data_IF_406425519890
#
_entry.id   IF_406425519890
#
_cell.length_a   1.000
_cell.length_b   1.000
_cell.length_c   1.000
_cell.angle_alpha   90.00
_cell.angle_beta   90.00
_cell.angle_gamma   90.00
#
_symmetry.space_group_name_H-M   'P 1'
#
loop_
_entity.id
_entity.type
_entity.pdbx_description
1 polymer ?
#
# COMPACT_ATOMS: atom_id res chain seq x y z
N UNK A 1 -20.53 -9.58 18.48
CA UNK A 1 -20.06 -9.88 17.24
C UNK A 1 -18.31 -8.91 17.56
N UNK A 2 -17.40 -9.95 17.08
CA UNK A 2 -15.85 -9.40 17.48
C UNK A 2 -15.63 -8.03 16.39
N UNK A 3 -16.09 -6.87 16.72
CA UNK A 3 -15.41 -5.49 15.33
C UNK A 3 -13.57 -6.46 15.42
N UNK A 4 -13.30 -6.58 15.47
CA UNK A 4 -11.27 -6.61 15.55
C UNK A 4 -11.48 -8.38 15.11
N UNK A 5 -9.85 -8.03 14.13
CA UNK A 5 -9.32 -9.54 13.39
C UNK A 5 -8.88 -10.47 14.91
N UNK A 6 -8.57 -9.57 15.87
CA UNK A 6 -7.88 -10.20 16.99
C UNK A 6 -9.17 -11.29 17.41
N UNK A 7 -8.91 -12.04 17.51
CA UNK A 7 -9.96 -12.92 18.36
C UNK A 7 -10.50 -12.51 19.43
N UNK A 8 -11.72 -13.13 19.79
CA UNK A 8 -12.13 -11.73 21.69
C UNK A 8 -12.21 -12.24 22.59
N UNK A 9 -10.75 -13.47 22.48
CA UNK A 9 -9.95 -13.50 23.91
C UNK A 9 -8.42 -12.99 23.75
N UNK A 10 -8.19 -12.74 22.59
CA UNK A 10 -6.93 -11.83 22.47
C UNK A 10 -7.00 -10.17 23.00
N UNK A 11 -8.44 -9.97 22.56
CA UNK A 11 -8.65 -8.32 23.08
C UNK A 11 -8.58 -8.45 24.24
N UNK A 12 -9.30 -9.15 25.21
CA UNK A 12 -8.62 -9.37 26.83
C UNK A 12 -7.76 -8.96 27.16
N UNK A 13 -6.61 -9.62 26.60
CA UNK A 13 -5.05 -9.44 27.12
C UNK A 13 -4.98 -8.24 27.26
N UNK A 14 -5.58 -6.84 26.47
CA UNK A 14 -4.54 -5.79 26.15
C UNK A 14 -6.03 -5.08 27.89
N UNK A 15 -4.93 -3.95 28.42
CA UNK A 15 -5.19 -3.25 29.35
C UNK A 15 -6.82 -2.60 28.85
N UNK A 16 -8.02 -1.86 30.37
CA UNK A 16 -8.44 -1.39 29.30
C UNK A 16 -8.02 -0.06 28.97
N UNK A 17 -7.52 0.78 29.29
CA UNK A 17 -7.04 1.72 28.63
C UNK A 17 -7.02 1.69 26.76
N UNK A 18 -6.07 0.54 26.66
CA UNK A 18 -5.91 -0.01 25.16
C UNK A 18 -7.38 -0.39 24.53
N UNK A 19 -8.13 -0.84 25.28
CA UNK A 19 -9.32 -1.28 24.55
C UNK A 19 -10.30 0.03 24.09
N UNK A 20 -10.00 1.00 25.47
CA UNK A 20 -10.89 1.81 25.11
C UNK A 20 -10.22 2.76 23.92
N UNK A 21 -9.35 2.75 23.49
CA UNK A 21 -8.58 3.51 22.72
C UNK A 21 -8.54 2.91 21.35
N UNK A 22 -8.72 1.47 21.50
CA UNK A 22 -9.02 0.70 19.88
C UNK A 22 -10.93 1.23 19.81
N UNK A 23 -11.65 1.15 20.84
CA UNK A 23 -13.09 1.54 20.39
C UNK A 23 -13.13 3.28 19.90
N UNK A 24 -12.46 3.89 20.40
CA UNK A 24 -12.37 5.32 20.16
C UNK A 24 -11.57 5.33 18.14
N UNK A 25 -10.91 4.18 17.83
CA UNK A 25 -10.25 4.46 16.80
C UNK A 25 -11.70 3.68 15.80
N UNK A 26 -11.88 2.74 15.97
CA UNK A 26 -13.17 2.01 15.26
C UNK A 26 -14.29 2.95 15.34
N UNK A 27 -15.08 3.31 16.54
CA UNK A 27 -16.54 4.08 15.97
C UNK A 27 -16.26 5.78 15.86
N UNK A 28 -15.12 5.86 16.34
CA UNK A 28 -15.35 7.58 16.17
C UNK A 28 -14.11 7.61 15.28
N UNK A 29 -12.66 7.38 14.38
CA UNK A 29 -12.20 7.73 13.54
C UNK A 29 -12.45 6.40 12.51
N UNK A 30 -13.08 5.92 12.38
CA UNK A 30 -13.54 4.93 11.42
C UNK A 30 -12.35 4.24 10.80
N UNK A 31 -11.37 3.89 11.67
CA UNK A 31 -10.27 3.09 11.42
C UNK A 31 -10.96 1.83 10.97
N UNK A 32 -10.03 1.44 10.19
CA UNK A 32 -10.31 -0.51 9.79
C UNK A 32 -9.44 -0.96 10.49
N UNK A 33 -10.45 -2.33 11.04
CA UNK A 33 -10.33 -3.75 12.05
C UNK A 33 -8.39 -4.03 12.16
N UNK A 34 -8.05 -3.92 10.75
CA UNK A 34 -6.24 -4.37 10.48
C UNK A 34 -5.68 -3.27 11.08
N UNK A 35 -5.83 -1.82 10.89
CA UNK A 35 -5.24 -0.65 11.62
C UNK A 35 -5.12 -0.77 12.96
N UNK A 36 -6.35 -1.01 13.29
CA UNK A 36 -6.82 -1.15 14.81
C UNK A 36 -5.75 -2.07 15.26
N UNK A 37 -6.18 -3.18 15.01
CA UNK A 37 -5.28 -4.46 15.36
C UNK A 37 -3.52 -4.05 15.31
N UNK A 38 -2.94 -3.75 14.59
CA UNK A 38 -1.67 -3.36 14.26
C UNK A 38 -1.15 -2.23 14.99
N UNK A 39 -2.08 -0.73 15.29
CA UNK A 39 -1.79 -0.40 16.72
C UNK A 39 -1.21 -0.81 18.33
N UNK A 40 -2.49 -1.68 17.96
CA UNK A 40 -2.83 -2.48 19.40
C UNK A 40 -1.03 -3.62 19.49
N UNK A 41 -1.56 -4.06 18.60
CA UNK A 41 0.25 -4.48 18.62
C UNK A 41 1.66 -4.09 18.74
N UNK A 42 1.67 -3.22 18.68
CA UNK A 42 2.17 -2.09 18.38
C UNK A 42 2.56 -1.24 19.85
N UNK A 43 1.66 -1.07 20.05
CA UNK A 43 1.46 -0.71 21.86
C UNK A 43 1.68 -1.81 22.47
N UNK A 44 1.47 -2.89 22.18
CA UNK A 44 2.05 -3.85 23.37
C UNK A 44 3.29 -4.57 23.55
N UNK A 45 4.11 -4.17 22.14
CA UNK A 45 5.59 -4.33 21.66
C UNK A 45 6.13 -2.95 23.03
N UNK A 46 5.43 -1.91 22.75
CA UNK A 46 5.90 -0.29 23.80
C UNK A 46 5.52 -0.63 25.12
N UNK A 47 4.59 -1.87 25.52
CA UNK A 47 4.59 -1.70 26.78
C UNK A 47 5.06 -2.67 27.80
N UNK A 48 5.44 -3.88 27.01
CA UNK A 48 6.33 -5.01 27.50
C UNK A 48 7.84 -4.37 27.26
N UNK A 49 8.33 -3.50 26.09
CA UNK A 49 9.25 -2.79 26.49
C UNK A 49 9.66 -2.15 27.63
N UNK A 50 8.80 -1.55 28.46
CA UNK A 50 8.51 -0.92 29.27
C UNK A 50 8.56 -1.36 30.83
N UNK A 51 8.05 -2.46 30.30
CA UNK A 51 7.96 -3.44 31.69
C UNK A 51 9.26 -4.25 32.32
N UNK A 52 9.90 -4.77 31.01
CA UNK A 52 11.50 -4.99 30.66
C UNK A 52 12.56 -4.41 31.51
N UNK A 53 12.46 -2.97 31.23
CA UNK A 53 13.32 -2.07 32.11
C UNK A 53 13.31 -1.59 33.03
N UNK A 54 11.89 -1.49 33.39
CA UNK A 54 11.73 -1.75 34.90
C UNK A 54 12.26 -2.79 35.90
N UNK A 55 12.54 -3.74 35.05
CA UNK A 55 12.71 -5.36 36.06
C UNK A 55 14.23 -5.40 35.29
N UNK A 56 14.78 -4.38 34.77
CA UNK A 56 16.50 -4.37 34.98
C UNK A 56 17.10 -6.08 33.90
N UNK A 57 16.18 -6.70 33.51
CA UNK A 57 16.30 -8.09 32.72
C UNK A 57 16.68 -7.89 31.11
N UNK A 58 17.95 -8.51 31.14
CA UNK A 58 18.24 -9.09 29.43
C UNK A 58 17.57 -9.84 29.37
N UNK A 59 16.50 -9.92 28.69
CA UNK A 59 15.33 -11.11 28.57
C UNK A 59 15.53 -11.62 26.84
N UNK A 60 15.31 -13.13 26.50
CA UNK A 60 15.42 -13.20 25.41
C UNK A 60 14.39 -12.96 24.74
N UNK A 61 14.68 -13.44 22.97
CA UNK A 61 13.21 -12.54 22.24
C UNK A 61 11.79 -13.85 23.15
N UNK A 62 12.21 -14.62 23.07
CA UNK A 62 10.90 -15.52 23.74
C UNK A 62 10.16 -15.08 25.11
N UNK A 63 11.25 -14.78 25.69
CA UNK A 63 10.66 -14.53 26.99
C UNK A 63 10.08 -12.82 27.47
N UNK A 64 10.42 -11.82 26.24
CA UNK A 64 10.04 -10.88 25.93
C UNK A 64 8.78 -10.37 25.20
N UNK A 65 7.98 -11.48 24.21
CA UNK A 65 7.45 -12.14 24.00
C UNK A 65 6.12 -12.73 24.88
N UNK A 66 6.61 -12.96 25.97
CA UNK A 66 5.79 -13.57 27.08
C UNK A 66 5.01 -12.77 27.80
N UNK A 67 5.75 -11.51 28.26
CA UNK A 67 5.50 -10.36 28.92
C UNK A 67 4.25 -10.10 29.04
N UNK A 68 3.08 -10.26 29.63
CA UNK A 68 1.49 -9.69 29.63
C UNK A 68 1.91 -8.25 29.91
N UNK A 69 0.94 -7.19 29.12
CA UNK A 69 0.39 -6.16 29.59
C UNK A 69 -0.58 -6.01 30.05
N UNK A 70 -1.23 -6.82 30.59
CA UNK A 70 -3.18 -6.74 30.92
C UNK A 70 -2.99 -5.32 32.10
N UNK A 71 -2.21 -5.90 32.96
CA UNK A 71 -2.01 -5.14 34.58
C UNK A 71 -1.74 -3.29 34.07
N UNK A 72 -1.40 -3.01 33.07
CA UNK A 72 -0.76 -2.02 32.57
C UNK A 72 -2.32 -0.76 33.22
N UNK A 73 -1.94 0.14 33.80
CA UNK A 73 -3.07 1.25 34.00
C UNK A 73 -2.88 2.24 34.02
N UNK A 74 -3.72 3.15 34.42
CA UNK A 74 -2.94 5.04 33.80
C UNK A 74 -2.10 5.44 34.47
N UNK A 75 -0.98 4.75 35.53
CA UNK A 75 -0.45 5.42 36.18
C UNK A 75 0.87 5.19 35.12
N UNK A 76 0.99 4.19 34.78
CA UNK A 76 1.92 3.79 33.74
C UNK A 76 1.74 4.13 32.50
N UNK A 77 0.79 4.51 31.95
CA UNK A 77 1.04 5.90 31.18
C UNK A 77 1.42 7.18 31.47
N UNK A 78 1.04 7.54 32.23
CA UNK A 78 1.81 8.95 32.87
C UNK A 78 2.78 8.60 32.96
N UNK A 79 3.71 8.05 33.63
CA UNK A 79 4.68 7.86 33.69
C UNK A 79 6.11 8.09 32.68
N UNK A 80 5.01 7.59 31.20
CA UNK A 80 5.94 7.22 29.90
C UNK A 80 6.47 8.73 29.64
N UNK A 81 7.69 9.03 29.24
CA UNK A 81 8.42 9.97 28.76
C UNK A 81 8.92 9.74 27.41
N UNK A 82 9.17 11.20 26.86
CA UNK A 82 9.99 11.20 25.38
C UNK A 82 11.24 10.47 25.63
N UNK A 83 11.91 10.29 26.42
CA UNK A 83 13.31 9.48 26.31
C UNK A 83 12.74 8.26 26.55
N UNK A 84 11.38 7.63 27.33
CA UNK A 84 11.68 6.08 26.83
C UNK A 84 11.01 5.60 25.86
N UNK A 85 10.38 6.45 24.74
CA UNK A 85 9.86 6.44 23.56
C UNK A 85 10.77 6.26 22.61
N UNK A 86 12.48 7.34 22.84
CA UNK A 86 13.70 7.16 22.03
C UNK A 86 14.35 5.87 22.08
N UNK A 87 14.64 5.78 23.80
CA UNK A 87 15.05 3.87 24.10
C UNK A 87 14.47 3.06 23.48
N UNK A 88 12.95 3.21 23.21
CA UNK A 88 12.23 2.04 22.85
C UNK A 88 12.52 1.97 21.49
N UNK A 89 12.40 3.19 20.46
CA UNK A 89 12.90 3.16 19.31
C UNK A 89 14.30 2.58 18.63
N UNK A 90 15.03 2.99 19.63
CA UNK A 90 16.30 1.83 19.69
C UNK A 90 16.63 0.36 19.87
N UNK A 91 15.46 0.23 20.66
CA UNK A 91 15.39 -1.16 21.03
C UNK A 91 14.57 -1.68 20.04
N UNK A 92 13.23 -1.18 19.57
CA UNK A 92 13.03 -1.92 18.17
C UNK A 92 13.85 -2.12 17.06
N UNK A 93 15.10 -0.86 16.55
CA UNK A 93 16.15 -1.29 15.68
C UNK A 93 17.00 -2.03 15.76
N UNK A 94 17.25 -2.19 17.25
CA UNK A 94 19.25 -3.27 17.64
C UNK A 94 18.44 -4.63 17.90
N UNK A 95 17.63 -4.56 18.96
CA UNK A 95 17.30 -5.49 19.12
C UNK A 95 16.04 -6.69 18.91
N UNK A 96 15.25 -5.76 18.06
CA UNK A 96 14.39 -6.59 17.43
C UNK A 96 14.61 -6.74 15.47
N UNK A 97 15.67 -5.70 15.48
CA UNK A 97 16.14 -5.91 13.98
C UNK A 97 14.61 -5.06 13.12
N UNK A 98 14.12 -4.50 13.80
CA UNK A 98 13.17 -3.55 12.95
C UNK A 98 13.31 -2.30 11.83
N UNK A 99 12.97 -3.07 10.77
CA UNK A 99 13.29 -1.52 9.65
C UNK A 99 13.04 -0.38 10.05
N UNK A 100 13.82 0.55 9.33
CA UNK A 100 13.43 2.46 9.32
C UNK A 100 11.63 2.39 9.26
N UNK A 101 11.18 2.03 8.14
CA UNK A 101 9.61 1.53 7.82
C UNK A 101 9.08 1.36 9.38
N UNK A 102 9.25 0.25 9.91
CA UNK A 102 8.41 -0.40 11.15
C UNK A 102 8.50 0.26 12.06
N UNK A 103 9.81 1.20 12.26
CA UNK A 103 10.13 1.93 13.43
C UNK A 103 9.20 3.64 12.92
N UNK A 104 9.21 3.78 11.73
CA UNK A 104 8.21 4.89 11.62
C UNK A 104 6.43 4.59 11.83
N UNK A 105 6.02 3.02 11.78
CA UNK A 105 5.33 2.69 12.05
C UNK A 105 4.57 2.29 13.54
N UNK A 106 5.41 2.20 14.19
CA UNK A 106 5.41 2.22 15.85
C UNK A 106 5.65 3.60 16.19
N UNK A 107 6.43 4.50 15.79
CA UNK A 107 5.94 5.75 16.50
C UNK A 107 4.35 6.26 16.43
N UNK A 108 4.33 5.82 14.81
CA UNK A 108 3.04 6.53 14.33
C UNK A 108 1.54 6.24 15.29
N UNK A 109 1.94 4.44 15.50
CA UNK A 109 1.20 4.42 16.66
C UNK A 109 1.29 4.79 18.21
N UNK A 110 2.27 5.20 18.37
CA UNK A 110 2.72 5.61 19.76
C UNK A 110 1.81 7.30 19.70
N UNK A 111 2.41 7.74 18.69
CA UNK A 111 1.79 9.35 18.16
C UNK A 111 0.18 9.50 18.46
N UNK A 112 -0.70 8.44 17.99
CA UNK A 112 -1.65 8.32 17.92
C UNK A 112 -2.60 7.66 18.70
N UNK A 113 -2.05 6.96 19.84
CA UNK A 113 -2.17 6.98 21.15
C UNK A 113 -2.03 8.08 22.57
N UNK A 114 -1.07 8.75 22.32
CA UNK A 114 -0.82 9.67 23.36
C UNK A 114 -1.28 10.72 22.63
N UNK A 115 -1.27 11.01 21.63
CA UNK A 115 -2.76 11.83 20.95
C UNK A 115 -4.14 11.97 21.36
N UNK A 116 -4.83 10.82 21.67
CA UNK A 116 -5.94 10.44 22.31
C UNK A 116 -5.80 10.48 23.69
N UNK A 117 -4.71 10.03 24.59
CA UNK A 117 -4.69 10.07 25.76
C UNK A 117 -4.59 11.40 26.46
N UNK A 118 -3.69 12.63 25.51
CA UNK A 118 -3.44 13.84 26.48
C UNK A 118 -4.96 14.54 25.87
N UNK A 119 -5.41 14.73 24.26
CA UNK A 119 -6.02 15.67 23.92
C UNK A 119 -7.99 15.26 23.63
N UNK A 120 -7.90 13.93 24.38
CA UNK A 120 -9.11 13.47 24.30
C UNK A 120 -9.60 12.93 25.59
N UNK A 121 -8.97 12.20 26.41
CA UNK A 121 -9.39 11.68 27.76
C UNK A 121 -8.22 12.26 28.64
N UNK A 122 -7.68 13.37 28.30
CA UNK A 122 -7.28 13.89 29.50
C UNK A 122 -6.30 12.86 30.71
N UNK A 123 -6.15 11.56 29.91
CA UNK A 123 -5.69 10.52 31.25
C UNK A 123 -3.64 11.25 31.20
N UNK A 124 -2.82 11.95 30.20
CA UNK A 124 -1.74 12.64 30.76
C UNK A 124 -1.54 13.81 30.29
N UNK A 125 -0.70 14.34 31.54
CA UNK A 125 -0.72 16.16 31.73
C UNK A 125 -0.09 16.75 30.36
N UNK A 126 1.03 15.91 29.70
CA UNK A 126 1.36 16.17 28.63
C UNK A 126 1.49 14.91 27.19
N UNK A 127 1.77 15.59 26.16
CA UNK A 127 2.33 14.67 24.94
C UNK A 127 3.23 14.08 25.22
N UNK A 128 4.34 13.10 25.64
CA UNK A 128 5.52 12.65 25.48
C UNK A 128 5.92 12.68 23.49
N UNK A 129 5.06 12.58 23.03
CA UNK A 129 5.42 12.17 21.61
C UNK A 129 5.92 13.46 20.86
N UNK A 130 5.10 14.59 21.45
CA UNK A 130 4.96 15.74 20.64
C UNK A 130 6.27 16.58 19.92
N UNK A 131 7.24 16.09 20.67
CA UNK A 131 8.67 16.60 20.07
C UNK A 131 9.69 15.67 19.33
N UNK A 132 8.81 14.17 19.27
CA UNK A 132 9.52 13.74 18.79
C UNK A 132 9.46 13.25 17.00
N UNK A 133 10.84 13.53 16.74
CA UNK A 133 10.68 13.57 14.99
C UNK A 133 10.40 12.09 14.43
N UNK A 134 10.10 11.70 13.31
CA UNK A 134 9.87 10.76 12.51
C UNK A 134 11.35 10.43 11.87
N UNK A 135 12.13 9.14 12.05
CA UNK A 135 12.55 8.70 11.81
C UNK A 135 12.92 9.26 9.95
N UNK A 136 14.26 9.45 9.66
CA UNK A 136 14.28 9.60 8.39
C UNK A 136 14.62 8.58 7.58
N UNK A 137 13.46 8.80 6.49
CA UNK A 137 13.76 7.20 5.44
C UNK A 137 14.25 7.75 4.35
N UNK A 138 15.91 7.23 3.70
CA UNK A 138 16.27 7.45 2.43
C UNK A 138 15.37 7.37 1.70
N UNK A 139 15.01 8.59 0.84
CA UNK A 139 14.44 8.49 -0.87
C UNK A 139 15.08 7.39 -1.40
N UNK A 140 14.65 5.88 -1.98
CA UNK A 140 14.64 5.66 -2.97
C UNK A 140 13.75 5.76 -4.19
N UNK A 141 14.47 5.91 -5.30
CA UNK A 141 13.95 6.10 -6.76
C UNK A 141 12.53 4.84 -7.03
N UNK A 142 11.66 4.85 -6.77
CA UNK A 142 10.51 3.83 -7.35
C UNK A 142 10.95 2.88 -8.15
N UNK A 143 11.21 1.56 -8.10
CA UNK A 143 11.50 0.45 -8.82
C UNK A 143 10.34 0.21 -9.93
N UNK A 144 10.31 -0.15 -10.70
CA UNK A 144 9.35 -0.10 -11.77
C UNK A 144 9.72 -1.01 -13.31
N UNK A 145 8.96 -1.70 -13.59
CA UNK A 145 9.49 -2.60 -15.11
C UNK A 145 9.06 -1.71 -15.84
N UNK A 146 10.39 -1.68 -17.23
CA UNK A 146 9.79 -1.06 -18.64
C UNK A 146 9.20 -1.96 -18.86
N UNK A 147 8.57 -0.81 -20.41
CA UNK A 147 7.72 -1.95 -21.51
C UNK A 147 8.34 -3.47 -21.80
N UNK A 148 9.26 -3.87 -22.17
CA UNK A 148 9.85 -4.56 -21.91
C UNK A 148 10.15 -5.84 -21.04
N UNK A 149 10.04 -5.35 -20.23
CA UNK A 149 10.33 -6.25 -19.15
C UNK A 149 8.67 -6.48 -18.19
N UNK A 150 7.38 -5.56 -18.75
CA UNK A 150 5.99 -5.44 -18.68
C UNK A 150 5.67 -7.19 -19.63
N UNK A 151 6.56 -6.83 -20.98
CA UNK A 151 6.41 -8.01 -21.75
C UNK A 151 6.89 -9.15 -21.42
N UNK A 152 8.06 -9.40 -21.05
CA UNK A 152 8.54 -10.53 -21.07
C UNK A 152 7.37 -11.46 -19.29
N UNK A 153 7.27 -10.43 -18.49
CA UNK A 153 6.65 -11.02 -17.60
C UNK A 153 4.97 -11.47 -17.70
N UNK A 154 4.46 -11.13 -19.04
CA UNK A 154 3.01 -11.54 -19.57
C UNK A 154 3.68 -12.86 -20.20
N UNK A 155 4.65 -12.61 -20.59
CA UNK A 155 5.24 -13.68 -22.01
C UNK A 155 5.81 -15.48 -20.81
N UNK A 156 6.16 -14.92 -19.75
CA UNK A 156 6.54 -15.80 -18.74
C UNK A 156 4.99 -16.66 -18.22
N UNK A 157 4.33 -15.92 -18.17
CA UNK A 157 2.90 -16.70 -17.79
C UNK A 157 2.12 -17.39 -18.98
N UNK A 158 2.51 -16.63 -19.97
CA UNK A 158 1.62 -17.73 -21.32
C UNK A 158 2.93 -18.59 -21.60
N UNK A 159 3.86 -19.03 -21.02
CA UNK A 159 4.63 -20.09 -21.44
C UNK A 159 4.71 -21.60 -20.39
N UNK A 160 3.93 -20.65 -19.37
CA UNK A 160 3.95 -21.80 -18.13
C UNK A 160 2.58 -22.77 -18.30
N UNK A 161 2.65 -23.18 -19.79
CA UNK A 161 1.42 -24.45 -20.02
C UNK A 161 1.19 -25.52 -19.38
N UNK A 162 1.95 -25.66 -18.36
CA UNK A 162 1.70 -26.75 -17.24
C UNK A 162 0.50 -26.21 -16.42
N UNK A 163 0.23 -24.80 -15.99
CA UNK A 163 -0.39 -24.33 -15.09
C UNK A 163 -1.73 -24.48 -15.19
N UNK A 164 -2.76 -25.28 -14.62
CA UNK A 164 -3.88 -25.10 -14.58
C UNK A 164 -4.69 -24.02 -14.11
N UNK A 165 -4.23 -22.66 -13.93
CA UNK A 165 -4.52 -21.32 -13.54
C UNK A 165 -3.78 -20.29 -14.89
N UNK A 166 -3.18 -21.21 -15.52
CA UNK A 166 -2.68 -20.31 -16.51
C UNK A 166 -3.29 -19.06 -17.13
N UNK A 167 -4.38 -19.40 -17.46
CA UNK A 167 -5.76 -17.91 -18.17
C UNK A 167 -5.45 -16.89 -16.30
N UNK A 168 -6.33 -17.51 -15.69
CA UNK A 168 -6.33 -16.99 -14.25
C UNK A 168 -5.73 -15.41 -14.32
N UNK A 169 -4.18 -16.53 -14.08
CA UNK A 169 -2.93 -15.47 -13.68
C UNK A 169 -2.44 -14.65 -14.23
N UNK A 170 -3.03 -15.16 -16.03
CA UNK A 170 -2.66 -14.00 -17.09
C UNK A 170 -3.56 -13.07 -16.77
N UNK A 171 -4.59 -13.09 -16.59
CA UNK A 171 -5.48 -11.56 -16.36
C UNK A 171 -5.25 -11.03 -15.12
N UNK A 172 -4.96 -11.82 -14.50
CA UNK A 172 -4.38 -10.90 -12.84
C UNK A 172 -3.53 -10.30 -13.13
N UNK A 173 -2.17 -10.84 -13.95
CA UNK A 173 -1.06 -9.58 -14.18
C UNK A 173 -1.62 -9.07 -15.08
N UNK A 174 -2.33 -8.67 -16.20
CA UNK A 174 -2.67 -8.16 -17.26
C UNK A 174 -3.52 -6.78 -16.72
N UNK A 175 -4.53 -7.10 -15.67
CA UNK A 175 -5.46 -6.15 -14.98
C UNK A 175 -4.38 -5.19 -13.83
N UNK A 176 -3.46 -5.47 -13.18
CA UNK A 176 -1.87 -4.88 -12.63
C UNK A 176 -1.89 -4.01 -13.34
N UNK A 177 -0.87 -4.61 -14.60
CA UNK A 177 -0.06 -3.88 -15.56
C UNK A 177 -0.90 -2.65 -16.50
N UNK A 178 -2.26 -3.08 -16.36
CA UNK A 178 -3.20 -1.52 -17.22
C UNK A 178 -4.17 -1.03 -16.47
N UNK A 179 -4.20 -1.15 -15.29
CA UNK A 179 -5.23 -0.63 -15.03
C UNK A 179 -4.51 0.12 -13.03
N UNK A 180 -3.72 -0.61 -13.01
CA UNK A 180 -2.99 0.10 -11.67
C UNK A 180 -3.92 -0.37 -10.70
N UNK A 181 -4.93 -1.16 -10.29
CA UNK A 181 -5.50 -1.15 -9.55
C UNK A 181 -4.75 -1.83 -7.96
N UNK A 182 -5.29 -1.77 -6.89
CA UNK A 182 -4.64 -2.00 -5.43
C UNK A 182 -5.27 -3.21 -5.33
N UNK A 183 -4.26 -4.73 -4.89
CA UNK A 183 -4.79 -5.95 -4.35
C UNK A 183 -5.69 -6.22 -3.93
N UNK A 184 -6.36 -5.31 -3.01
CA UNK A 184 -7.64 -5.44 -2.06
C UNK A 184 -8.83 -5.46 -3.11
N UNK A 185 -8.73 -4.76 -4.17
CA UNK A 185 -9.63 -4.38 -5.45
C UNK A 185 -9.58 -5.39 -6.01
N UNK A 186 -8.43 -5.65 -6.72
CA UNK A 186 -8.41 -7.38 -7.33
C UNK A 186 -9.05 -7.85 -6.81
N UNK A 187 -8.61 -8.44 -5.79
CA UNK A 187 -9.45 -9.66 -5.21
C UNK A 187 -10.63 -9.41 -4.39
N UNK A 188 -11.44 -8.10 -4.66
CA UNK A 188 -12.84 -7.87 -3.95
C UNK A 188 -13.69 -8.22 -5.08
N UNK A 189 -13.07 -8.35 -6.43
CA UNK A 189 -13.55 -8.28 -7.55
C UNK A 189 -14.74 -9.50 -7.60
N UNK A 190 -15.65 -9.02 -7.95
CA UNK A 190 -16.84 -10.17 -8.25
C UNK A 190 -17.12 -10.19 -9.88
N UNK A 191 -17.72 -10.65 -10.44
CA UNK A 191 -18.51 -11.22 -11.54
C UNK A 191 -19.46 -10.05 -12.15
N UNK A 192 -20.25 -9.80 -11.24
CA UNK A 192 -20.99 -8.76 -11.60
C UNK A 192 -20.11 -7.22 -11.35
N UNK A 193 -18.76 -7.25 -11.33
CA UNK A 193 -18.50 -5.98 -10.91
C UNK A 193 -18.04 -4.90 -12.29
N UNK A 194 -18.46 -6.16 -13.31
CA UNK A 194 -18.07 -5.63 -14.67
C UNK A 194 -19.70 -5.25 -15.65
N UNK A 195 -19.45 -4.35 -16.34
CA UNK A 195 -20.58 -4.24 -17.59
C UNK A 195 -20.69 -5.39 -18.76
N UNK A 196 -21.22 -5.95 -19.29
CA UNK A 196 -21.89 -6.76 -20.07
C UNK A 196 -20.38 -6.67 -21.07
N UNK A 197 -19.97 -5.84 -21.68
CA UNK A 197 -19.10 -5.68 -22.81
C UNK A 197 -17.36 -5.95 -22.04
N UNK A 198 -17.27 -6.22 -20.77
CA UNK A 198 -16.30 -5.93 -19.96
C UNK A 198 -15.32 -4.85 -20.33
N UNK A 199 -15.81 -3.08 -20.68
CA UNK A 199 -15.29 -2.04 -21.22
C UNK A 199 -14.77 -1.64 -19.85
N UNK A 200 -15.32 -1.77 -18.78
CA UNK A 200 -15.45 -1.28 -17.49
C UNK A 200 -15.66 -1.60 -16.08
N UNK A 201 -14.86 -1.58 -15.03
CA UNK A 201 -14.99 -2.38 -13.45
C UNK A 201 -15.28 -1.65 -12.35
N UNK A 202 -16.25 -1.49 -11.79
CA UNK A 202 -16.62 -0.91 -10.55
C UNK A 202 -15.65 -1.31 -9.34
N UNK A 203 -15.05 -0.58 -9.22
CA UNK A 203 -13.65 -1.20 -7.99
C UNK A 203 -14.15 -0.29 -6.60
N UNK A 204 -13.76 -0.83 -5.51
CA UNK A 204 -14.59 -0.31 -3.99
C UNK A 204 -13.30 0.05 -3.31
N UNK A 205 -12.36 0.91 -3.29
CA UNK A 205 -11.46 1.35 -2.58
C UNK A 205 -11.41 1.85 -1.19
N UNK A 206 -10.49 2.26 -0.48
CA UNK A 206 -10.39 2.91 0.73
C UNK A 206 -11.49 3.26 1.55
N UNK A 207 -12.22 3.39 2.30
CA UNK A 207 -13.35 3.92 2.74
C UNK A 207 -14.82 3.41 1.96
N UNK A 208 -14.55 2.62 1.75
CA UNK A 208 -16.05 2.26 0.91
C UNK A 208 -16.23 3.09 -0.41
N UNK A 209 -15.20 3.63 -0.74
CA UNK A 209 -15.28 4.73 -1.83
C UNK A 209 -14.99 4.10 -3.13
N UNK A 210 -16.37 4.20 -3.95
CA UNK A 210 -16.50 3.09 -5.65
C UNK A 210 -15.93 4.48 -6.40
N UNK A 211 -15.20 3.69 -7.45
CA UNK A 211 -14.98 4.00 -8.66
C UNK A 211 -14.81 3.68 -10.09
N UNK A 212 -14.80 3.94 -10.90
CA UNK A 212 -15.02 2.87 -12.80
C UNK A 212 -13.52 3.17 -13.04
N UNK A 213 -12.88 2.12 -13.24
CA UNK A 213 -12.04 1.83 -14.20
C UNK A 213 -12.15 1.60 -15.46
N UNK A 214 -11.72 2.16 -16.52
CA UNK A 214 -11.99 1.78 -18.01
C UNK A 214 -10.88 0.45 -17.96
N UNK A 215 -11.47 0.00 -19.13
CA UNK A 215 -10.44 -1.59 -19.57
C UNK A 215 -9.83 -1.61 -21.19
N UNK A 216 -8.54 -1.48 -20.90
CA UNK A 216 -8.14 -1.71 -22.86
C UNK A 216 -8.36 -2.81 -23.25
N UNK A 217 -8.11 -3.04 -24.49
CA UNK A 217 -8.59 -4.16 -25.03
C UNK A 217 -7.31 -5.02 -24.81
N UNK A 218 -6.12 -5.30 -24.13
CA UNK A 218 -5.56 -6.25 -23.39
C UNK A 218 -6.27 -6.62 -22.49
N UNK A 219 -6.37 -5.94 -21.46
CA UNK A 219 -7.24 -6.46 -20.21
C UNK A 219 -8.72 -7.43 -20.55
N UNK A 220 -9.54 -6.87 -21.70
CA UNK A 220 -10.76 -7.24 -22.19
C UNK A 220 -10.91 -8.79 -22.15
N UNK A 221 -9.63 -8.74 -23.15
CA UNK A 221 -9.42 -10.10 -23.84
C UNK A 221 -8.90 -10.77 -22.86
N UNK A 222 -8.29 -10.57 -22.31
CA UNK A 222 -7.49 -11.62 -20.81
C UNK A 222 -8.37 -11.70 -19.94
N UNK A 223 -9.14 -10.81 -19.60
CA UNK A 223 -10.70 -10.63 -18.74
C UNK A 223 -11.73 -12.13 -19.55
N UNK A 224 -11.79 -11.69 -20.79
CA UNK A 224 -12.65 -12.92 -21.88
C UNK A 224 -12.31 -14.52 -22.00
N UNK A 225 -11.06 -15.02 -21.77
CA UNK A 225 -10.34 -16.06 -21.91
C UNK A 225 -10.21 -16.27 -20.72
N UNK A 226 -10.19 -15.75 -19.22
CA UNK A 226 -10.29 -16.42 -18.05
C UNK A 226 -11.70 -16.66 -18.07
N UNK A 227 -12.81 -15.70 -18.39
CA UNK A 227 -14.31 -15.93 -17.69
C UNK A 227 -15.35 -16.59 -18.66
N UNK A 228 -14.42 -17.36 -20.07
CA UNK A 228 -14.87 -18.54 -20.63
C UNK A 228 -14.75 -19.40 -19.35
N UNK A 229 -13.69 -20.22 -18.99
CA UNK A 229 -13.26 -20.88 -18.06
C UNK A 229 -14.37 -20.69 -16.61
N UNK A 230 -14.14 -19.54 -16.27
CA UNK A 230 -14.50 -19.37 -15.08
C UNK A 230 -16.01 -19.43 -14.90
N UNK A 231 -16.34 -19.70 -15.70
CA UNK A 231 -18.21 -19.99 -15.98
C UNK A 231 -18.55 -21.22 -16.68
N UNK A 232 -17.37 -21.93 -17.03
CA UNK A 232 -17.51 -23.43 -17.28
C UNK A 232 -17.90 -24.39 -16.33
N UNK A 233 -18.82 -24.91 -16.31
CA UNK A 233 -19.10 -26.41 -14.97
C UNK A 233 -18.77 -27.02 -15.05
N UNK A 234 -17.67 -27.38 -16.50
CA UNK A 234 -16.54 -28.48 -16.71
C UNK A 234 -15.80 -28.75 -15.91
N UNK A 235 -15.27 -26.98 -15.20
CA UNK A 235 -14.08 -26.68 -14.51
C UNK A 235 -14.38 -25.95 -13.73
N UNK A 236 -15.40 -25.65 -13.17
CA UNK A 236 -15.88 -24.54 -12.12
C UNK A 236 -17.30 -25.19 -11.66
N UNK A 237 -17.13 -25.56 -10.10
CA UNK A 237 -18.66 -26.23 -9.92
C UNK A 237 -18.19 -25.09 -8.67
N UNK A 238 -18.45 -24.17 -8.31
CA UNK A 238 -18.87 -23.01 -7.21
C UNK A 238 -20.22 -21.69 -7.87
N UNK A 239 -20.80 -21.75 -6.61
CA UNK A 239 -21.92 -20.51 -6.12
C UNK A 239 -21.06 -19.59 -5.84
N UNK A 240 -19.73 -19.39 -5.41
CA UNK A 240 -18.91 -18.01 -4.83
C UNK A 240 -19.35 -17.12 -6.47
N UNK A 241 -19.38 -16.37 -6.03
CA UNK A 241 -19.62 -14.74 -6.97
C UNK A 241 -18.11 -13.81 -7.49
N UNK A 242 -16.98 -14.72 -6.74
CA UNK A 242 -15.96 -13.49 -6.86
C UNK A 242 -15.32 -14.19 -8.64
N UNK A 243 -15.03 -13.34 -8.87
CA UNK A 243 -14.38 -13.21 -10.15
C UNK A 243 -13.27 -14.46 -10.19
N UNK A 244 -12.19 -13.75 -9.41
CA UNK A 244 -10.36 -15.02 -9.50
C UNK A 244 -10.89 -15.98 -7.97
N UNK A 245 -10.39 -17.16 -8.56
CA UNK A 245 -10.99 -18.24 -7.81
C UNK A 245 -9.52 -18.58 -7.29
N UNK A 246 -9.31 -19.33 -6.15
CA UNK A 246 -8.19 -20.20 -6.01
C UNK A 246 -8.45 -22.12 -6.33
N UNK A 247 -7.53 -22.49 -6.01
CA UNK A 247 -7.63 -24.14 -6.65
C UNK A 247 -8.55 -24.46 -5.89
N UNK A 248 -9.19 -24.07 -4.56
CA UNK A 248 -10.10 -24.57 -4.17
C UNK A 248 -11.53 -24.46 -4.74
N UNK A 249 -11.41 -23.33 -5.25
CA UNK A 249 -12.54 -23.30 -5.77
C UNK A 249 -13.21 -22.03 -5.08
N UNK A 250 -12.99 -21.06 -3.99
CA UNK A 250 -13.21 -20.04 -3.16
C UNK A 250 -12.41 -18.79 -3.46
N UNK A 251 -12.97 -17.61 -3.56
CA UNK A 251 -12.52 -15.99 -3.84
C UNK A 251 -10.92 -16.14 -3.30
N UNK A 252 -9.69 -16.38 -4.59
CA UNK A 252 -8.44 -16.04 -4.07
C UNK A 252 -7.96 -15.30 -3.22
N UNK A 253 -7.01 -15.10 -2.56
CA UNK A 253 -6.25 -14.60 -1.03
C UNK A 253 -5.80 -13.63 -1.90
N UNK A 254 -5.42 -12.21 -1.40
CA UNK A 254 -4.60 -11.66 -1.25
C UNK A 254 -2.83 -12.21 -1.34
N UNK A 255 -2.78 -12.85 -0.25
CA UNK A 255 -1.61 -14.05 -0.47
C UNK A 255 -1.27 -14.70 -1.31
N UNK A 256 -2.40 -15.55 -2.17
CA UNK A 256 -2.05 -16.57 -3.34
C UNK A 256 -2.29 -15.13 -4.46
N UNK A 257 -2.69 -14.22 -4.51
CA UNK A 257 -2.35 -12.98 -6.03
C UNK A 257 -0.70 -12.82 -5.65
N UNK A 258 -0.12 -12.39 -4.29
CA UNK A 258 1.11 -12.38 -4.09
C UNK A 258 1.94 -13.10 -4.51
N UNK A 259 1.74 -14.55 -3.87
CA UNK A 259 2.64 -15.66 -4.84
C UNK A 259 2.69 -15.95 -6.17
N UNK A 260 1.27 -15.67 -7.08
CA UNK A 260 1.31 -15.95 -8.20
C UNK A 260 2.15 -14.37 -8.86
N UNK A 261 2.19 -13.56 -8.55
CA UNK A 261 3.52 -12.16 -9.08
C UNK A 261 4.36 -12.70 -9.11
N UNK A 262 4.81 -13.05 -7.38
CA UNK A 262 6.58 -13.83 -7.30
C UNK A 262 6.72 -14.73 -8.22
N UNK A 263 6.05 -15.68 -8.42
CA UNK A 263 6.38 -17.20 -9.15
C UNK A 263 6.53 -16.25 -10.41
N UNK A 264 5.71 -15.35 -10.89
CA UNK A 264 6.10 -15.23 -12.37
C UNK A 264 7.06 -14.29 -12.40
N UNK A 265 7.50 -13.50 -11.65
CA UNK A 265 8.43 -12.59 -11.74
C UNK A 265 10.39 -13.21 -11.99
N UNK A 266 9.71 -14.58 -11.12
CA UNK A 266 11.07 -15.00 -11.42
C UNK A 266 11.47 -16.06 -12.73
N UNK A 267 10.48 -16.32 -12.96
CA UNK A 267 10.38 -17.55 -14.22
C UNK A 267 10.49 -16.21 -15.26
N UNK A 268 10.22 -14.76 -15.00
CA UNK A 268 10.70 -13.92 -15.76
C UNK A 268 12.60 -13.51 -15.84
N UNK A 269 13.24 -13.85 -15.14
CA UNK A 269 14.30 -13.54 -14.40
C UNK A 269 14.39 -12.29 -14.02
N UNK A 270 13.05 -11.67 -13.32
CA UNK A 270 13.25 -10.23 -12.72
C UNK A 270 13.09 -10.08 -10.84
N UNK A 271 13.12 -11.73 -10.47
CA UNK A 271 13.03 -11.88 -8.86
C UNK A 271 14.09 -11.21 -8.50
N UNK A 272 15.09 -10.36 -9.02
CA UNK A 272 16.49 -9.78 -7.69
C UNK A 272 16.23 -8.66 -8.34
N UNK A 273 15.37 -7.95 -8.81
CA UNK A 273 14.59 -6.32 -8.59
C UNK A 273 13.75 -6.35 -7.55
N UNK A 274 13.51 -7.08 -7.07
CA UNK A 274 12.71 -6.52 -5.20
C UNK A 274 11.39 -6.54 -5.65
N UNK A 275 10.45 -6.72 -6.64
CA UNK A 275 9.33 -6.47 -7.36
C UNK A 275 8.10 -6.92 -6.67
N UNK A 276 7.38 -6.00 -6.31
CA UNK A 276 5.80 -6.89 -5.38
C UNK A 276 4.42 -6.39 -6.33
N UNK A 277 3.31 -6.90 -5.92
CA UNK A 277 2.29 -6.47 -6.67
C UNK A 277 2.08 -5.18 -6.51
N UNK A 278 2.52 -3.78 -5.18
CA UNK A 278 2.43 -2.48 -5.10
C UNK A 278 3.20 -1.89 -5.93
N UNK A 279 4.05 -2.42 -6.74
CA UNK A 279 5.65 -2.39 -7.42
C UNK A 279 4.76 -2.23 -9.05
N UNK A 280 4.16 -3.10 -9.37
CA UNK A 280 3.43 -3.74 -10.78
C UNK A 280 2.25 -2.23 -10.77
N UNK A 281 1.32 -1.69 -9.75
CA UNK A 281 0.83 -0.49 -9.77
C UNK A 281 1.77 0.63 -9.86
N UNK A 282 2.57 0.72 -9.71
CA UNK A 282 3.68 1.52 -9.46
C UNK A 282 4.13 1.60 -11.31
N UNK A 283 4.03 0.41 -11.81
CA UNK A 283 4.61 0.36 -13.01
C UNK A 283 3.43 0.70 -14.21
N UNK A 284 2.46 0.47 -13.92
CA UNK A 284 1.26 0.89 -14.86
C UNK A 284 1.11 2.13 -14.74
N UNK A 285 1.45 2.61 -13.58
CA UNK A 285 1.16 4.67 -13.21
C UNK A 285 2.23 5.12 -13.95
N UNK A 286 3.84 4.76 -13.63
CA UNK A 286 4.79 5.25 -14.53
C UNK A 286 4.63 4.99 -16.03
N UNK A 287 4.41 3.74 -16.67
CA UNK A 287 4.06 3.46 -18.03
C UNK A 287 3.28 4.99 -18.52
N UNK A 288 1.81 4.93 -18.27
CA UNK A 288 0.64 5.53 -18.66
C UNK A 288 1.21 7.16 -18.46
N UNK A 289 1.82 7.54 -17.43
CA UNK A 289 2.63 8.89 -17.03
C UNK A 289 3.60 9.16 -18.12
N UNK A 290 4.87 8.14 -18.57
CA UNK A 290 5.60 8.61 -19.65
C UNK A 290 5.61 8.63 -20.80
N UNK A 291 3.75 8.02 -20.99
CA UNK A 291 3.64 8.55 -22.87
C UNK A 291 2.85 9.95 -23.57
N UNK A 292 3.48 10.47 -22.05
CA UNK A 292 2.88 12.22 -22.08
C UNK A 292 1.66 12.61 -22.09
N UNK A 293 0.88 11.46 -22.52
CA UNK A 293 -0.56 12.07 -22.70
C UNK A 293 -1.66 11.77 -21.78
N UNK A 294 -1.33 11.32 -20.09
CA UNK A 294 -1.94 11.47 -19.18
C UNK A 294 -1.56 12.55 -18.18
N UNK A 295 -2.35 13.54 -18.09
CA UNK A 295 -2.32 14.08 -17.15
C UNK A 295 -2.43 13.52 -15.48
N UNK A 296 -1.31 14.39 -14.75
CA UNK A 296 -1.26 13.84 -13.19
C UNK A 296 -2.52 13.48 -12.41
N UNK A 297 -3.76 14.52 -12.45
CA UNK A 297 -4.56 14.91 -12.15
C UNK A 297 -5.40 13.54 -12.67
N UNK A 298 -5.84 13.27 -14.03
CA UNK A 298 -6.53 11.89 -14.31
C UNK A 298 -6.06 10.60 -14.30
N UNK A 299 -4.50 10.54 -13.99
CA UNK A 299 -3.77 9.67 -13.59
C UNK A 299 -4.00 9.44 -12.01
N UNK A 300 -4.26 10.54 -11.34
CA UNK A 300 -4.90 9.94 -9.60
C UNK A 300 -5.78 9.67 -9.45
N UNK A 301 -6.95 10.35 -10.57
CA UNK A 301 -8.37 10.06 -10.75
C UNK A 301 -8.38 8.06 -10.71
N UNK A 302 -7.87 7.78 -12.02
CA UNK A 302 -7.66 6.25 -12.29
C UNK A 302 -6.95 5.33 -11.17
N UNK A 303 -6.03 5.99 -10.27
CA UNK A 303 -5.37 5.15 -9.19
C UNK A 303 -6.43 5.01 -7.92
N UNK A 304 -7.23 6.37 -8.05
CA UNK A 304 -7.83 6.58 -6.51
C UNK A 304 -6.88 7.42 -5.33
N UNK A 305 -5.87 7.52 -5.78
CA UNK A 305 -5.18 8.53 -4.70
C UNK A 305 -6.34 9.60 -4.21
N UNK A 306 -6.19 9.49 -2.87
CA UNK A 306 -7.25 10.68 -2.14
C UNK A 306 -6.22 12.04 -1.83
N UNK A 307 -4.16 11.77 -2.08
CA UNK A 307 -4.02 13.00 -1.79
C UNK A 307 -3.03 13.08 -3.30
N UNK A 308 -2.85 14.15 -3.70
CA UNK A 308 -1.51 14.48 -5.04
C UNK A 308 -0.11 14.14 -4.85
N UNK A 309 0.39 14.16 -3.35
CA UNK A 309 1.48 13.89 -2.84
C UNK A 309 2.15 12.39 -3.02
N UNK A 310 0.90 11.49 -3.33
CA UNK A 310 1.12 10.33 -3.40
C UNK A 310 0.90 9.71 -5.11
N UNK A 311 0.77 10.93 -5.94
CA UNK A 311 1.01 10.87 -7.50
C UNK A 311 2.28 11.32 -7.84
N UNK A 312 2.42 12.86 -7.02
CA UNK A 312 3.59 13.48 -7.42
C UNK A 312 5.39 12.51 -7.75
N UNK A 313 4.90 11.31 -7.07
CA UNK A 313 6.25 10.52 -7.07
C UNK A 313 6.55 10.10 -8.44
N UNK A 314 5.55 9.80 -9.12
CA UNK A 314 6.22 9.76 -10.63
C UNK A 314 6.37 11.32 -11.55
N UNK A 315 6.15 12.44 -11.24
CA UNK A 315 6.41 13.66 -11.47
C UNK A 315 8.45 13.48 -11.93
N UNK A 316 9.20 12.72 -10.92
CA UNK A 316 10.42 12.76 -10.69
C UNK A 316 10.81 11.58 -12.07
N UNK A 317 10.45 11.08 -12.90
CA UNK A 317 10.45 10.58 -14.07
C UNK A 317 10.86 11.20 -15.57
N UNK A 318 10.38 12.24 -15.37
CA UNK A 318 10.33 13.35 -16.49
C UNK A 318 11.10 14.23 -16.81
N UNK A 319 12.26 14.24 -16.70
CA UNK A 319 13.02 15.02 -17.51
C UNK A 319 12.79 15.68 -19.07
N UNK A 320 12.45 14.27 -18.98
CA UNK A 320 12.41 14.84 -21.35
C UNK A 320 10.75 15.69 -21.21
N UNK A 321 9.79 15.42 -20.49
CA UNK A 321 8.74 16.28 -20.47
C UNK A 321 9.04 17.92 -20.18
N UNK A 322 10.05 18.29 -19.55
CA UNK A 322 10.41 19.27 -19.11
C UNK A 322 11.69 19.98 -20.54
N UNK A 323 12.05 19.40 -21.28
CA UNK A 323 12.53 19.75 -22.29
C UNK A 323 11.67 19.86 -23.72
N UNK A 324 10.68 19.05 -23.74
CA UNK A 324 9.50 18.78 -24.33
C UNK A 324 8.48 20.35 -24.40
N UNK A 325 8.29 20.43 -22.77
CA UNK A 325 7.63 21.64 -22.34
C UNK A 325 7.79 23.20 -22.98
N UNK A 326 9.39 23.04 -22.86
CA UNK A 326 10.08 24.11 -23.15
C UNK A 326 10.61 24.28 -24.63
N UNK A 327 11.02 23.11 -25.44
CA UNK A 327 10.50 23.10 -27.07
C UNK A 327 9.44 23.80 -27.28
N UNK A 328 8.31 23.53 -26.71
CA UNK A 328 6.73 24.15 -27.26
C UNK A 328 6.38 25.62 -26.73
N UNK A 329 7.47 26.08 -26.31
CA UNK A 329 7.55 27.32 -25.48
C UNK A 329 6.89 27.96 -27.07
N UNK A 330 5.81 28.93 -27.12
CA UNK A 330 5.39 30.04 -28.43
C UNK A 330 6.69 30.63 -28.40
N UNK A 331 7.60 31.60 -27.91
CA UNK A 331 8.78 31.97 -27.52
C UNK A 331 10.05 31.14 -28.17
N UNK A 332 10.20 29.92 -28.17
CA UNK A 332 11.23 29.24 -28.57
C UNK A 332 11.84 29.62 -29.91
N UNK A 333 10.62 29.85 -31.18
CA UNK A 333 11.14 29.73 -32.10
C UNK A 333 11.51 31.73 -32.87
N UNK A 334 11.04 32.44 -31.47
CA UNK A 334 11.24 34.26 -31.83
C UNK A 334 12.60 34.84 -32.01
N UNK A 335 13.07 34.19 -33.38
CA UNK A 335 14.24 35.53 -33.74
C UNK A 335 13.71 36.68 -34.05
N UNK A 336 15.12 37.31 -32.81
CA UNK A 336 14.36 38.82 -32.64
C UNK A 336 15.69 39.61 -33.75
N UNK A 337 14.71 39.73 -34.99
CA UNK A 337 16.09 40.87 -36.05
C UNK A 337 16.23 42.00 -35.04
N UNK A 338 17.76 41.51 -35.16
CA UNK A 338 18.32 43.28 -34.85
C UNK A 338 18.18 44.39 -35.62
N UNK A 339 17.51 45.37 -35.84
CA UNK A 339 17.41 46.85 -35.66
C UNK A 339 19.13 47.13 -36.46
N UNK A 340 19.73 47.16 -37.79
CA UNK A 340 20.70 47.75 -38.22
C UNK A 340 20.49 49.22 -37.32
N UNK A 341 21.29 49.91 -36.42
CA UNK A 341 22.18 51.12 -36.83
C UNK A 341 22.57 51.61 -37.97
N UNK A 342 22.19 51.74 -39.12
CA UNK A 342 23.07 53.02 -40.48
C UNK A 342 21.79 53.56 -40.43
N UNK A 343 21.66 54.73 -40.25
CA UNK A 343 21.45 56.46 -40.83
C UNK A 343 22.10 57.17 -39.60
N UNK A 344 22.40 57.14 -39.09
CA UNK A 344 22.81 58.82 -38.61
C UNK A 344 23.99 59.39 -38.59
N UNK A 345 24.29 59.59 -40.08
CA UNK A 345 25.28 60.91 -40.62
C UNK A 345 24.75 61.76 -41.70
N UNK A 346 24.21 62.91 -41.70
CA UNK A 346 24.23 64.19 -42.41
C UNK A 346 23.44 65.25 -41.43
#
# INVERSE_FOLDING_TARGET
MSVLTLKGEEIKTFPTVLRDYASYLVVIKGNSEKTVCEYLLDLRTFFRFMIMREKGDSLSRDEFEKISIKNINIEDVRAVTAQNIIDYLMFAGFDLDNSTTTRMRKLSSLKSFFHYAYGKKHLVDSNPTSDIDSPKKKKTLPKHLSVEESVSLLEAVKNDKDSKTMLRDYAIITLFLNTGMRLSELVGLNLESFDSALTKVRVIGKGNKERMIYLNDAANKALRDYIRIRLDPRFIRTSDHALFLSRRQTRISAKTVQWVVYKYLQLAGLGSKGLSVHKLRHTAATLMYQTGNVDIRVLKEILGHEQLNTTQIYTHVVDRNIEEAMSQNPLAEIKIKRKSRDNLED
#
